data_IF_947694678435
#
_entry.id   IF_947694678435
#
_cell.length_a   1.000
_cell.length_b   1.000
_cell.length_c   1.000
_cell.angle_alpha   90.00
_cell.angle_beta   90.00
_cell.angle_gamma   90.00
#
_symmetry.space_group_name_H-M   'P 1'
#
loop_
_entity.id
_entity.type
_entity.pdbx_description
1 polymer ?
#
# COMPACT_ATOMS: atom_id res chain seq x y z
N UNK A 1 -1.77 -37.54 15.22
CA UNK A 1 -2.65 -36.60 15.60
C UNK A 1 -1.57 -36.01 17.05
N UNK A 2 -1.14 -35.07 16.78
CA UNK A 2 0.27 -34.36 17.17
C UNK A 2 -0.24 -34.42 18.64
N UNK A 3 0.08 -34.76 19.67
CA UNK A 3 -0.23 -34.93 21.03
C UNK A 3 0.37 -33.85 21.56
N UNK A 4 0.04 -32.99 21.62
CA UNK A 4 0.41 -31.90 22.85
C UNK A 4 1.11 -32.39 24.14
N UNK A 5 2.00 -32.02 24.38
CA UNK A 5 2.75 -32.51 25.88
C UNK A 5 1.29 -32.27 26.85
N UNK A 6 1.20 -33.52 28.01
CA UNK A 6 0.01 -33.04 28.57
C UNK A 6 0.28 -31.48 29.38
N UNK A 7 1.46 -31.13 30.17
CA UNK A 7 1.98 -29.74 30.44
C UNK A 7 1.29 -29.14 29.41
N UNK A 8 1.41 -28.69 28.42
CA UNK A 8 0.96 -27.76 27.03
C UNK A 8 -0.44 -27.82 27.10
N UNK A 9 -1.07 -28.97 27.35
CA UNK A 9 -2.58 -28.83 27.51
C UNK A 9 -3.21 -28.72 28.45
N UNK A 10 -2.66 -28.71 29.45
CA UNK A 10 -2.96 -28.08 30.73
C UNK A 10 -2.87 -26.27 31.09
N UNK A 11 -1.64 -25.90 30.17
CA UNK A 11 -1.87 -24.83 29.86
C UNK A 11 -2.54 -23.71 29.08
N UNK A 12 -3.14 -24.33 28.29
CA UNK A 12 -3.76 -24.62 26.79
C UNK A 12 -5.26 -24.08 28.15
N UNK A 13 -5.71 -25.21 28.71
CA UNK A 13 -6.87 -24.88 29.12
C UNK A 13 -6.85 -24.01 30.18
N UNK A 14 -5.87 -23.84 31.10
CA UNK A 14 -6.25 -22.34 32.21
C UNK A 14 -5.73 -21.10 31.32
N UNK A 15 -5.52 -21.00 29.96
CA UNK A 15 -5.74 -19.76 29.20
C UNK A 15 -6.58 -19.77 28.25
N UNK A 16 -7.73 -20.51 28.13
CA UNK A 16 -8.71 -20.71 27.95
C UNK A 16 -9.91 -20.43 28.65
N UNK A 17 -9.41 -21.00 30.10
CA UNK A 17 -10.51 -20.04 31.13
C UNK A 17 -10.51 -18.80 31.81
N UNK A 18 -9.32 -18.11 31.78
CA UNK A 18 -9.30 -17.04 31.44
C UNK A 18 -9.87 -15.77 30.40
N UNK A 19 -11.04 -15.44 30.74
CA UNK A 19 -12.03 -14.60 29.13
C UNK A 19 -11.43 -13.36 29.14
N UNK A 20 -10.74 -12.87 29.55
CA UNK A 20 -9.33 -11.79 29.18
C UNK A 20 -8.09 -11.63 28.61
N UNK A 21 -7.85 -12.94 28.53
CA UNK A 21 -6.71 -13.39 27.66
C UNK A 21 -7.27 -14.16 26.30
N UNK A 22 -7.98 -15.25 26.33
CA UNK A 22 -8.74 -15.31 25.19
C UNK A 22 -9.62 -14.34 24.19
N UNK A 23 -9.92 -13.33 24.41
CA UNK A 23 -10.25 -11.97 24.37
C UNK A 23 -9.10 -11.15 23.50
N UNK A 24 -7.75 -11.32 24.30
CA UNK A 24 -7.16 -10.66 24.20
C UNK A 24 -5.97 -11.05 23.15
N UNK A 25 -6.25 -12.43 23.22
CA UNK A 25 -5.68 -13.18 21.55
C UNK A 25 -6.27 -13.04 20.08
N UNK A 26 -8.06 -13.27 20.61
CA UNK A 26 -7.95 -12.86 19.29
C UNK A 26 -7.95 -11.59 18.69
N UNK A 27 -8.20 -10.57 19.77
CA UNK A 27 -7.88 -9.02 19.10
C UNK A 27 -6.69 -8.73 18.59
N UNK A 28 -5.78 -9.33 19.37
CA UNK A 28 -4.25 -9.73 18.60
C UNK A 28 -4.30 -10.47 17.24
N UNK A 29 -4.88 -11.31 17.40
CA UNK A 29 -4.82 -12.47 16.05
C UNK A 29 -5.47 -11.57 15.26
N UNK A 30 -6.60 -11.30 14.79
CA UNK A 30 -7.37 -10.05 14.01
C UNK A 30 -6.13 -9.09 13.66
N UNK A 31 -5.88 -8.52 14.26
CA UNK A 31 -5.00 -7.17 14.12
C UNK A 31 -3.87 -7.92 13.13
N UNK A 32 -3.07 -9.03 13.83
CA UNK A 32 -1.83 -9.51 13.15
C UNK A 32 -2.28 -10.47 11.97
N UNK A 33 -3.53 -10.59 11.82
CA UNK A 33 -4.07 -11.45 10.46
C UNK A 33 -4.21 -9.82 9.15
N UNK A 34 -4.63 -8.69 9.82
CA UNK A 34 -5.07 -7.41 9.25
C UNK A 34 -3.34 -7.22 8.79
N UNK A 35 -2.60 -7.13 9.54
CA UNK A 35 -1.37 -6.71 9.71
C UNK A 35 -0.55 -7.30 8.44
N UNK A 36 -0.59 -8.83 8.50
CA UNK A 36 -0.33 -9.39 7.29
C UNK A 36 -0.84 -9.21 6.25
N UNK A 37 -1.90 -8.80 5.78
CA UNK A 37 -2.94 -8.58 4.87
C UNK A 37 -2.79 -7.18 4.50
N UNK A 38 -2.09 -6.15 4.93
CA UNK A 38 -2.03 -4.69 4.79
C UNK A 38 -2.09 -4.45 3.20
N UNK A 39 -0.93 -4.89 2.71
CA UNK A 39 -0.83 -5.20 1.26
C UNK A 39 -2.13 -5.17 0.01
N UNK A 40 -3.00 -5.75 0.70
CA UNK A 40 -4.61 -6.00 0.28
C UNK A 40 -5.42 -5.03 0.52
N UNK A 41 -5.28 -4.19 1.68
CA UNK A 41 -6.21 -3.02 2.68
C UNK A 41 -5.90 -1.61 1.73
N UNK A 42 -3.98 -1.68 1.95
CA UNK A 42 -3.77 -0.58 1.73
C UNK A 42 -2.53 -0.35 0.83
N UNK A 43 -2.97 -0.84 -0.11
CA UNK A 43 -2.24 -0.53 -2.01
C UNK A 43 -2.24 0.51 -2.46
N UNK A 44 -1.44 1.28 -3.52
CA UNK A 44 -1.24 2.15 -4.33
C UNK A 44 -1.64 1.75 -5.11
N UNK A 45 -1.71 0.18 -5.67
CA UNK A 45 -2.06 -0.65 -6.90
C UNK A 45 -3.28 -1.17 -6.77
N UNK A 46 -4.06 -1.59 -8.04
CA UNK A 46 -4.99 -2.11 -8.13
C UNK A 46 -4.89 -3.56 -7.94
N UNK A 47 -5.84 -4.12 -7.37
CA UNK A 47 -5.87 -5.50 -6.64
C UNK A 47 -6.22 -6.60 -8.15
N UNK A 48 -6.77 -5.75 -8.90
CA UNK A 48 -7.13 -6.63 -10.68
C UNK A 48 -7.63 -5.51 -11.53
N UNK A 49 -6.46 -5.52 -12.81
CA UNK A 49 -7.46 -5.15 -13.88
C UNK A 49 -7.17 -6.33 -15.45
N UNK A 50 -8.20 -5.52 -15.77
CA UNK A 50 -8.88 -6.02 -17.10
C UNK A 50 -8.43 -4.61 -18.36
N UNK A 51 -7.46 -5.35 -19.11
CA UNK A 51 -7.36 -4.16 -20.62
C UNK A 51 -7.10 -5.05 -21.23
N UNK A 52 -7.39 -4.55 -22.74
CA UNK A 52 -7.25 -5.57 -23.52
C UNK A 52 -7.88 -7.49 -23.80
N UNK A 53 -8.39 -7.55 -22.88
CA UNK A 53 -8.96 -8.67 -23.19
C UNK A 53 -8.24 -9.53 -22.68
N UNK A 54 -7.46 -8.48 -21.71
CA UNK A 54 -5.92 -9.58 -20.60
C UNK A 54 -6.54 -9.37 -19.03
N UNK A 55 -5.80 -10.21 -17.86
CA UNK A 55 -6.41 -10.09 -16.60
C UNK A 55 -5.23 -10.05 -16.33
N UNK A 56 -4.73 -9.01 -15.34
CA UNK A 56 -3.39 -8.28 -14.70
C UNK A 56 -3.77 -8.21 -13.12
N UNK A 57 -2.65 -8.57 -12.72
CA UNK A 57 -2.87 -8.61 -11.02
C UNK A 57 -2.06 -7.96 -10.24
N UNK A 58 -2.23 -6.65 -10.42
CA UNK A 58 -0.42 -5.83 -10.10
C UNK A 58 -0.57 -5.82 -8.46
N UNK A 59 -1.18 -6.68 -7.60
CA UNK A 59 -1.06 -6.80 -6.16
C UNK A 59 0.18 -8.30 -5.87
N UNK A 60 -0.14 -9.32 -7.59
CA UNK A 60 0.91 -10.55 -7.11
C UNK A 60 1.87 -10.29 -8.11
N UNK A 61 2.15 -9.10 -9.43
CA UNK A 61 3.07 -9.13 -10.13
C UNK A 61 3.72 -7.60 -10.32
N UNK A 62 4.55 -7.23 -10.72
CA UNK A 62 4.77 -6.05 -10.98
C UNK A 62 4.94 -5.73 -12.74
N UNK A 63 4.25 -4.91 -12.95
CA UNK A 63 3.76 -4.57 -14.52
C UNK A 63 4.26 -3.42 -15.01
N UNK A 64 4.79 -3.26 -16.00
CA UNK A 64 5.58 -1.68 -16.74
C UNK A 64 4.22 -0.84 -17.17
N UNK A 65 4.89 0.13 -17.43
CA UNK A 65 3.92 0.90 -18.33
C UNK A 65 3.37 0.29 -19.72
N UNK A 66 4.45 0.26 -19.99
CA UNK A 66 4.34 -0.78 -21.76
C UNK A 66 3.25 -2.06 -21.76
N UNK A 67 3.77 -1.97 -20.45
CA UNK A 67 2.51 -3.55 -20.81
C UNK A 67 0.78 -2.98 -21.09
N UNK A 68 0.52 -1.85 -20.81
CA UNK A 68 -0.31 -1.46 -20.81
C UNK A 68 -0.39 -0.40 -22.18
N UNK A 69 0.53 -0.19 -22.93
CA UNK A 69 0.64 0.29 -24.13
C UNK A 69 1.40 1.79 -23.96
N UNK A 70 1.85 2.44 -23.06
CA UNK A 70 2.90 3.18 -22.87
C UNK A 70 3.86 3.23 -23.37
N UNK A 71 4.94 3.95 -23.40
CA UNK A 71 5.81 4.59 -24.15
C UNK A 71 7.39 4.01 -23.07
N UNK A 72 6.99 4.02 -21.57
CA UNK A 72 8.22 3.41 -20.79
C UNK A 72 7.92 2.49 -20.52
N UNK A 73 9.11 1.67 -20.38
CA UNK A 73 9.32 0.34 -19.23
C UNK A 73 9.82 0.66 -18.47
N UNK A 74 9.15 1.71 -17.18
CA UNK A 74 9.42 1.76 -15.64
C UNK A 74 7.98 0.90 -14.94
N UNK A 75 7.93 0.99 -13.91
CA UNK A 75 7.20 -0.06 -13.18
C UNK A 75 5.79 1.07 -13.42
N UNK A 76 4.48 0.91 -14.04
CA UNK A 76 2.81 1.17 -14.22
C UNK A 76 2.48 2.16 -13.13
N UNK A 77 2.49 3.46 -12.99
CA UNK A 77 1.96 4.10 -11.96
C UNK A 77 0.31 4.38 -11.77
N UNK A 78 -0.29 3.52 -11.30
CA UNK A 78 -1.57 3.34 -11.65
C UNK A 78 -2.72 4.26 -11.20
N UNK A 79 -1.86 5.22 -10.29
CA UNK A 79 -2.22 6.58 -9.68
C UNK A 79 -2.26 7.86 -10.66
N UNK A 80 -0.92 7.61 -11.95
CA UNK A 80 -1.15 8.55 -12.96
C UNK A 80 -2.38 8.59 -13.44
N UNK A 81 -3.30 10.07 -13.68
CA UNK A 81 -4.03 10.57 -14.45
C UNK A 81 -4.25 10.10 -16.17
N UNK A 82 -3.43 10.11 -16.54
CA UNK A 82 -2.99 9.76 -17.63
C UNK A 82 -3.31 7.85 -17.91
N UNK A 83 -2.50 6.89 -17.00
CA UNK A 83 -2.56 5.68 -17.06
C UNK A 83 -3.88 4.97 -16.23
N UNK A 84 -4.84 5.96 -15.48
CA UNK A 84 -5.75 5.49 -15.25
C UNK A 84 -6.90 6.08 -15.89
N UNK A 85 -7.07 7.06 -16.63
CA UNK A 85 -7.80 7.06 -17.90
C UNK A 85 -7.46 6.05 -19.38
N UNK A 86 -6.68 5.84 -19.21
CA UNK A 86 -6.12 4.64 -20.49
C UNK A 86 -7.01 3.03 -19.88
N UNK A 87 -6.23 3.23 -18.82
CA UNK A 87 -7.22 1.75 -18.74
C UNK A 87 -8.71 1.89 -18.10
N UNK A 88 -9.26 3.20 -18.15
CA UNK A 88 -10.79 3.25 -18.23
C UNK A 88 -11.38 3.26 -18.93
N UNK A 89 -10.63 3.85 -20.26
CA UNK A 89 -11.08 3.56 -22.10
C UNK A 89 -11.24 2.39 -22.07
N UNK A 90 -10.24 1.67 -21.87
CA UNK A 90 -9.86 0.00 -22.52
C UNK A 90 -10.45 -1.09 -21.89
N UNK A 91 -11.00 -0.33 -20.59
CA UNK A 91 -11.19 -1.56 -19.87
C UNK A 91 -11.33 -1.35 -17.99
N UNK A 92 -11.46 -2.02 -17.18
CA UNK A 92 -11.73 -1.92 -15.65
C UNK A 92 -10.88 -2.17 -14.69
N UNK A 93 -10.89 -1.05 -13.45
CA UNK A 93 -9.74 -1.75 -12.53
C UNK A 93 -10.36 -1.79 -10.98
N UNK A 94 -9.97 -3.23 -10.54
CA UNK A 94 -10.75 -3.15 -9.21
C UNK A 94 -9.54 -2.79 -8.28
N UNK A 95 -9.83 -1.74 -7.45
CA UNK A 95 -8.83 -0.95 -6.31
C UNK A 95 -9.07 -1.46 -5.11
N UNK A 96 -8.18 -1.47 -3.97
CA UNK A 96 -7.99 -1.76 -2.51
C UNK A 96 -8.85 -0.45 -1.97
N UNK A 97 -9.92 -0.50 -0.98
CA UNK A 97 -10.26 0.46 -0.26
C UNK A 97 -9.49 1.39 -0.07
N UNK A 98 -8.45 1.18 0.48
CA UNK A 98 -7.37 2.40 0.88
C UNK A 98 -6.57 2.68 -0.51
N UNK A 99 -6.23 3.81 -1.15
CA UNK A 99 -5.68 3.84 -2.75
C UNK A 99 -4.19 4.21 -2.09
N UNK A 100 -3.73 4.51 -1.25
CA UNK A 100 -2.50 5.24 -0.97
C UNK A 100 -1.39 4.33 0.10
N UNK A 101 -0.07 4.05 -0.28
CA UNK A 101 0.86 3.29 -0.32
C UNK A 101 1.86 4.90 0.71
N UNK A 102 2.84 3.98 1.43
CA UNK A 102 3.63 4.47 1.66
C UNK A 102 5.10 4.99 0.97
N UNK A 103 4.76 4.45 -0.75
CA UNK A 103 5.64 4.90 -1.64
C UNK A 103 4.84 5.90 -3.25
N UNK A 104 3.01 6.23 -2.60
CA UNK A 104 2.50 6.69 -3.59
C UNK A 104 2.50 8.12 -4.03
N UNK A 105 3.07 8.73 -4.98
CA UNK A 105 3.10 9.75 -5.71
C UNK A 105 1.55 10.91 -4.97
N UNK A 106 1.67 11.88 -4.78
CA UNK A 106 0.43 12.19 -4.71
C UNK A 106 0.52 13.47 -6.13
N UNK A 107 -0.63 12.85 -6.89
CA UNK A 107 -0.96 13.62 -8.38
C UNK A 107 -1.90 14.98 -7.63
N UNK A 108 -2.15 14.97 -7.25
CA UNK A 108 -3.81 15.99 -6.32
C UNK A 108 -2.92 17.16 -5.81
N UNK A 109 -1.09 17.18 -5.60
CA UNK A 109 -0.95 18.39 -5.10
C UNK A 109 -0.54 19.62 -6.01
N UNK A 110 -1.87 20.97 -5.48
CA UNK A 110 -1.59 21.67 -6.83
C UNK A 110 -0.22 22.93 -6.60
N UNK A 111 0.29 22.72 -4.92
CA UNK A 111 1.41 23.53 -4.37
C UNK A 111 2.35 23.01 -3.80
N UNK A 112 3.73 23.49 -4.34
CA UNK A 112 4.93 22.40 -4.20
C UNK A 112 4.86 22.45 -2.68
N UNK A 113 5.72 21.41 -2.54
CA UNK A 113 5.42 21.22 -0.94
C UNK A 113 5.92 21.74 -0.38
N UNK A 114 5.97 22.10 1.28
CA UNK A 114 6.52 23.58 1.64
C UNK A 114 8.01 22.62 2.17
N UNK A 115 8.81 23.17 1.24
CA UNK A 115 10.83 23.11 1.54
C UNK A 115 10.59 23.87 2.98
N UNK A 116 11.77 23.30 3.86
CA UNK A 116 12.18 24.65 4.88
C UNK A 116 13.26 25.72 4.28
N UNK A 117 12.49 26.77 3.93
CA UNK A 117 13.02 27.74 3.07
C UNK A 117 13.92 28.27 4.52
N UNK A 118 15.03 28.02 4.89
CA UNK A 118 15.87 28.76 5.06
C UNK A 118 15.57 30.13 5.49
N UNK A 119 15.22 31.25 6.45
CA UNK A 119 14.72 32.10 6.28
C UNK A 119 15.51 33.42 5.34
N UNK A 120 14.64 33.83 4.59
CA UNK A 120 14.89 34.61 3.02
C UNK A 120 15.54 35.71 3.63
N UNK A 121 15.45 35.93 4.83
CA UNK A 121 16.78 37.01 5.91
C UNK A 121 18.03 36.75 5.30
N UNK A 122 18.46 35.69 5.44
CA UNK A 122 19.91 35.24 5.53
C UNK A 122 20.13 34.92 4.09
N UNK A 123 18.98 35.38 2.70
CA UNK A 123 19.63 34.70 1.44
C UNK A 123 20.11 36.24 0.59
N UNK A 124 19.84 37.37 1.31
CA UNK A 124 19.96 38.38 0.46
C UNK A 124 21.19 39.48 1.12
N UNK A 125 21.88 38.75 1.94
CA UNK A 125 23.43 39.56 2.24
C UNK A 125 24.39 39.13 2.23
N UNK A 126 24.37 38.12 0.85
CA UNK A 126 25.99 36.77 0.96
C UNK A 126 26.09 36.80 -0.97
N UNK A 127 25.93 37.66 -1.53
CA UNK A 127 25.96 37.97 -3.07
C UNK A 127 26.48 38.95 -3.64
N UNK A 128 26.82 39.75 -2.76
CA UNK A 128 28.02 41.60 -3.21
C UNK A 128 29.93 41.11 -3.34
N UNK A 129 30.07 39.48 -3.00
CA UNK A 129 31.58 39.85 -2.49
C UNK A 129 31.79 38.95 -3.44
N UNK A 130 32.36 38.54 -4.60
CA UNK A 130 33.18 38.14 -5.31
C UNK A 130 33.33 38.92 -7.08
#
# INVERSE_FOLDING_TARGET
MPHLSPVNQARWARFRHNRRGYWSLWIFAVLFALSMCSELIANDKPLLVHFNDRWYVPVLANYSESDFGGPFATPAQYQDPWLRQHIEQHGWALWAPIRFGANSINYATQTPLPFSTLPAKLAGHRCQRW
#
